data_IF_439715777798
#
_entry.id   IF_439715777798
#
_cell.length_a   1.000
_cell.length_b   1.000
_cell.length_c   1.000
_cell.angle_alpha   90.00
_cell.angle_beta   90.00
_cell.angle_gamma   90.00
#
_symmetry.space_group_name_H-M   'P 1'
#
loop_
_entity.id
_entity.type
_entity.pdbx_description
1 polymer ?
2 non-polymer ?
3 non-polymer ?
4 water ?
#
# COMPACT_ATOMS: atom_id res chain seq x y z
N UNK A 2 12.64 4.28 -8.49
CA UNK A 2 12.62 3.21 -9.53
C UNK A 2 11.71 3.51 -10.73
N UNK A 3 10.63 4.27 -10.62
CA UNK A 3 9.34 4.12 -9.91
C UNK A 3 8.75 5.45 -10.41
N UNK A 4 8.14 5.35 -11.58
CA UNK A 4 7.83 6.49 -12.44
C UNK A 4 6.41 6.38 -12.97
N UNK A 5 5.55 5.79 -12.15
CA UNK A 5 4.11 5.83 -12.39
C UNK A 5 3.57 6.52 -11.17
N UNK A 6 3.06 7.72 -11.35
CA UNK A 6 2.39 8.39 -10.25
C UNK A 6 1.10 8.85 -10.84
N UNK A 7 0.15 9.11 -9.96
CA UNK A 7 -1.19 9.55 -10.33
C UNK A 7 -1.18 11.06 -10.54
N UNK A 8 -1.59 11.50 -11.73
CA UNK A 8 -1.80 12.92 -11.98
C UNK A 8 -3.14 13.33 -11.41
N UNK A 9 -3.17 14.52 -10.82
CA UNK A 9 -4.40 15.13 -10.33
C UNK A 9 -4.97 14.43 -9.13
N UNK A 10 -4.09 13.80 -8.35
CA UNK A 10 -4.52 13.07 -7.17
C UNK A 10 -5.21 14.00 -6.20
N UNK A 11 -6.45 13.64 -5.82
CA UNK A 11 -7.14 14.30 -4.70
C UNK A 11 -7.07 13.44 -3.45
N UNK A 12 -6.16 13.80 -2.56
CA UNK A 12 -5.87 12.96 -1.41
C UNK A 12 -7.04 12.79 -0.43
N UNK A 13 -8.00 13.71 -0.47
CA UNK A 13 -9.14 13.67 0.43
C UNK A 13 -10.04 12.51 0.04
N UNK A 14 -10.05 12.20 -1.24
CA UNK A 14 -10.93 11.16 -1.75
C UNK A 14 -10.40 9.73 -1.56
N UNK A 15 -9.21 9.57 -1.00
CA UNK A 15 -8.76 8.21 -0.65
C UNK A 15 -9.09 7.88 0.81
N UNK A 16 -9.72 8.81 1.53
CA UNK A 16 -10.15 8.54 2.90
C UNK A 16 -10.95 7.25 2.98
N UNK A 17 -10.83 6.58 4.12
CA UNK A 17 -11.74 5.49 4.39
C UNK A 17 -11.08 4.12 4.44
N UNK A 18 -11.90 3.10 4.21
CA UNK A 18 -11.52 1.68 4.35
C UNK A 18 -10.75 1.11 3.13
N UNK A 19 -9.66 0.41 3.37
CA UNK A 19 -9.01 -0.30 2.26
C UNK A 19 -8.62 -1.71 2.66
N UNK A 20 -8.45 -2.58 1.67
CA UNK A 20 -7.99 -3.96 1.87
C UNK A 20 -6.73 -4.19 1.05
N UNK A 21 -5.64 -4.69 1.66
CA UNK A 21 -4.46 -5.02 0.86
C UNK A 21 -4.68 -6.33 0.12
N UNK A 22 -5.18 -6.24 -1.10
CA UNK A 22 -5.55 -7.45 -1.84
C UNK A 22 -4.31 -8.20 -2.34
N UNK A 23 -3.30 -7.44 -2.77
CA UNK A 23 -2.06 -8.01 -3.28
C UNK A 23 -0.90 -7.12 -2.86
N UNK A 24 0.25 -7.77 -2.66
CA UNK A 24 1.52 -7.12 -2.26
C UNK A 24 2.63 -7.65 -3.13
N UNK A 25 3.64 -6.81 -3.43
CA UNK A 25 4.85 -7.24 -4.17
C UNK A 25 6.09 -6.48 -3.68
N UNK A 26 7.25 -7.09 -3.80
CA UNK A 26 8.50 -6.50 -3.28
C UNK A 26 9.68 -7.01 -4.08
N UNK A 27 10.77 -6.26 -3.98
CA UNK A 27 11.96 -6.45 -4.77
C UNK A 27 12.86 -7.49 -4.14
N UNK A 28 12.62 -7.77 -2.87
CA UNK A 28 13.36 -8.74 -2.10
C UNK A 28 12.31 -9.64 -1.47
N UNK A 29 12.49 -10.95 -1.65
CA UNK A 29 11.61 -11.98 -1.08
C UNK A 29 11.43 -11.77 0.41
N UNK A 30 12.52 -11.47 1.13
CA UNK A 30 12.50 -11.34 2.58
C UNK A 30 11.75 -10.11 3.10
N UNK A 31 11.39 -9.20 2.20
CA UNK A 31 10.56 -8.05 2.60
C UNK A 31 9.10 -8.48 2.84
N UNK A 32 8.71 -9.66 2.33
CA UNK A 32 7.34 -10.12 2.38
C UNK A 32 7.14 -11.60 2.75
N UNK A 33 8.23 -12.36 2.90
CA UNK A 33 8.13 -13.83 3.04
C UNK A 33 7.39 -14.39 4.29
N UNK A 34 7.73 -13.92 5.47
CA UNK A 34 7.04 -14.37 6.69
C UNK A 34 5.96 -13.37 7.13
N UNK A 35 5.06 -13.80 8.02
CA UNK A 35 4.04 -12.89 8.58
C UNK A 35 4.68 -11.69 9.25
N UNK A 36 5.85 -11.91 9.86
CA UNK A 36 6.61 -10.85 10.54
C UNK A 36 7.64 -10.12 9.66
N UNK A 37 7.75 -10.49 8.38
CA UNK A 37 8.61 -9.77 7.42
C UNK A 37 8.37 -8.24 7.42
N UNK A 38 9.41 -7.43 7.13
CA UNK A 38 9.30 -5.96 7.36
C UNK A 38 8.16 -5.24 6.64
N UNK A 39 7.83 -5.64 5.42
CA UNK A 39 6.85 -4.88 4.65
C UNK A 39 5.54 -5.59 4.49
N UNK A 40 5.38 -6.71 5.20
CA UNK A 40 4.08 -7.36 5.26
C UNK A 40 3.24 -6.54 6.22
N UNK A 41 2.52 -5.57 5.67
CA UNK A 41 1.65 -4.69 6.45
C UNK A 41 0.33 -4.64 5.69
N UNK A 42 -0.76 -4.63 6.44
CA UNK A 42 -2.08 -4.73 5.87
C UNK A 42 -2.75 -3.41 6.15
N UNK A 43 -3.19 -2.71 5.11
CA UNK A 43 -3.75 -1.40 5.29
C UNK A 43 -5.20 -1.61 5.73
N UNK A 44 -5.58 -0.83 6.73
CA UNK A 44 -6.91 -0.89 7.26
C UNK A 44 -7.70 0.39 6.87
N UNK A 45 -7.08 1.55 6.99
CA UNK A 45 -7.85 2.75 6.74
C UNK A 45 -6.95 3.93 6.38
N UNK A 46 -7.39 4.77 5.44
CA UNK A 46 -6.66 6.02 5.17
C UNK A 46 -7.36 7.25 5.74
N UNK A 47 -6.62 8.05 6.50
CA UNK A 47 -7.15 9.30 7.02
C UNK A 47 -6.30 10.51 6.57
N UNK A 48 -6.65 11.12 5.43
CA UNK A 48 -5.97 12.37 5.07
C UNK A 48 -6.33 13.46 6.08
N UNK A 49 -5.34 14.23 6.53
CA UNK A 49 -5.58 15.36 7.45
C UNK A 49 -5.83 16.67 6.67
N UNK A 50 -6.42 17.70 7.32
CA UNK A 50 -6.71 18.96 6.59
C UNK A 50 -5.49 19.59 5.91
N UNK A 51 -4.33 19.53 6.57
CA UNK A 51 -3.05 19.90 5.96
C UNK A 51 -2.75 19.14 4.68
N UNK A 52 -3.27 17.92 4.56
CA UNK A 52 -3.04 17.08 3.38
C UNK A 52 -1.96 16.05 3.62
N UNK A 53 -1.64 15.83 4.89
CA UNK A 53 -0.87 14.68 5.31
C UNK A 53 -1.81 13.47 5.27
N UNK A 54 -1.25 12.27 5.21
CA UNK A 54 -2.07 11.07 5.15
C UNK A 54 -1.74 10.25 6.34
N UNK A 55 -2.75 10.02 7.15
CA UNK A 55 -2.60 9.15 8.29
C UNK A 55 -2.98 7.76 7.82
N UNK A 56 -2.15 6.79 8.15
CA UNK A 56 -2.40 5.40 7.79
C UNK A 56 -2.61 4.51 9.03
N UNK A 57 -3.77 3.87 9.08
CA UNK A 57 -3.97 2.77 10.02
C UNK A 57 -3.71 1.45 9.32
N UNK A 58 -2.85 0.64 9.94
CA UNK A 58 -2.49 -0.68 9.42
C UNK A 58 -2.38 -1.74 10.53
N UNK A 59 -2.38 -3.00 10.11
CA UNK A 59 -1.97 -4.12 10.96
C UNK A 59 -0.61 -4.65 10.54
N UNK A 60 0.23 -4.98 11.52
CA UNK A 60 1.45 -5.71 11.24
C UNK A 60 1.60 -6.83 12.26
N UNK A 61 1.95 -8.02 11.79
CA UNK A 61 2.25 -9.13 12.69
C UNK A 61 3.60 -8.88 13.35
N UNK A 62 3.55 -8.59 14.65
CA UNK A 62 4.74 -8.20 15.39
C UNK A 62 5.38 -9.42 16.07
N UNK A 63 5.40 -9.46 17.39
CA UNK A 63 5.94 -10.64 18.06
C UNK A 63 4.83 -11.58 18.51
N UNK A 64 4.57 -12.59 17.68
CA UNK A 64 3.53 -13.57 17.94
C UNK A 64 2.11 -13.05 17.86
N UNK A 65 1.93 -11.78 17.49
CA UNK A 65 0.57 -11.23 17.36
C UNK A 65 0.40 -10.09 16.35
N UNK A 66 -0.86 -9.84 16.01
CA UNK A 66 -1.25 -8.91 14.96
C UNK A 66 -1.45 -7.51 15.53
N UNK A 67 -0.37 -6.72 15.57
CA UNK A 67 -0.44 -5.39 16.16
C UNK A 67 -1.07 -4.36 15.23
N UNK A 68 -1.79 -3.42 15.83
CA UNK A 68 -2.34 -2.29 15.11
C UNK A 68 -1.36 -1.15 15.19
N UNK A 69 -1.06 -0.56 14.05
CA UNK A 69 -0.13 0.55 13.98
C UNK A 69 -0.74 1.73 13.22
N UNK A 70 -0.38 2.93 13.66
CA UNK A 70 -0.78 4.16 13.00
C UNK A 70 0.51 4.87 12.62
N UNK A 71 0.58 5.28 11.36
CA UNK A 71 1.76 5.92 10.76
C UNK A 71 1.32 7.20 10.06
N UNK A 72 2.15 8.24 10.11
CA UNK A 72 1.86 9.46 9.35
C UNK A 72 2.77 9.54 8.11
N UNK A 73 2.14 9.67 6.95
CA UNK A 73 2.88 10.02 5.74
C UNK A 73 2.67 11.51 5.46
N UNK A 74 3.76 12.26 5.54
CA UNK A 74 3.73 13.71 5.36
C UNK A 74 3.81 14.04 3.88
N UNK A 75 3.04 15.05 3.47
CA UNK A 75 2.94 15.46 2.08
C UNK A 75 4.23 16.05 1.55
N UNK A 76 4.35 16.07 0.23
CA UNK A 76 5.46 16.75 -0.43
C UNK A 76 4.93 17.75 -1.47
N UNK A 77 5.87 18.41 -2.17
CA UNK A 77 5.59 19.28 -3.33
C UNK A 77 4.80 18.54 -4.41
N UNK A 78 5.01 17.22 -4.47
CA UNK A 78 4.30 16.38 -5.42
C UNK A 78 3.06 15.79 -4.74
N UNK A 79 1.86 16.05 -5.31
CA UNK A 79 0.66 15.52 -4.65
C UNK A 79 0.60 14.00 -4.48
N UNK A 80 1.29 13.23 -5.33
CA UNK A 80 1.13 11.77 -5.30
C UNK A 80 2.23 11.08 -4.49
N UNK A 81 3.08 11.88 -3.85
CA UNK A 81 4.25 11.37 -3.16
C UNK A 81 4.26 11.87 -1.73
N UNK A 82 4.43 10.95 -0.81
CA UNK A 82 4.41 11.27 0.61
C UNK A 82 5.65 10.72 1.24
N UNK A 83 5.94 11.16 2.44
CA UNK A 83 7.17 10.80 3.10
C UNK A 83 6.85 10.24 4.48
N UNK A 84 7.49 9.12 4.79
CA UNK A 84 7.39 8.48 6.11
C UNK A 84 8.73 8.65 6.83
N UNK A 85 8.71 9.08 8.09
CA UNK A 85 9.96 9.28 8.84
C UNK A 85 10.54 7.96 9.38
N UNK A 86 11.75 7.64 8.95
CA UNK A 86 12.37 6.37 9.28
C UNK A 86 13.87 6.56 9.50
N UNK A 87 14.64 5.48 9.32
CA UNK A 87 15.95 5.30 9.97
C UNK A 87 17.30 5.33 9.20
N UNK A 88 17.46 5.89 7.99
CA UNK A 88 16.64 6.87 7.26
C UNK A 88 15.39 6.38 6.52
N UNK A 89 14.83 7.28 5.71
CA UNK A 89 13.40 7.30 5.43
C UNK A 89 12.91 7.13 3.98
N UNK A 90 11.59 7.04 3.85
CA UNK A 90 10.98 6.31 2.77
C UNK A 90 9.83 7.03 2.12
N UNK A 91 9.79 6.97 0.80
CA UNK A 91 8.75 7.59 0.01
C UNK A 91 7.61 6.64 -0.27
N UNK A 92 6.41 7.17 -0.18
CA UNK A 92 5.21 6.46 -0.59
C UNK A 92 4.75 7.18 -1.83
N UNK A 93 4.49 6.42 -2.89
CA UNK A 93 3.94 7.00 -4.11
C UNK A 93 2.66 6.37 -4.42
N UNK A 94 1.68 7.19 -4.73
CA UNK A 94 0.44 6.66 -5.27
C UNK A 94 0.56 6.58 -6.80
N UNK A 95 0.44 5.38 -7.36
CA UNK A 95 0.58 5.19 -8.79
C UNK A 95 -0.72 5.43 -9.52
N UNK A 96 -1.82 4.99 -8.93
CA UNK A 96 -3.08 5.00 -9.63
C UNK A 96 -4.21 4.71 -8.65
N UNK A 97 -5.34 5.39 -8.83
CA UNK A 97 -6.54 5.10 -8.04
C UNK A 97 -7.74 5.64 -8.77
N UNK A 98 -8.85 4.93 -8.63
CA UNK A 98 -10.14 5.47 -9.03
C UNK A 98 -10.94 5.94 -7.83
N UNK A 99 -10.31 5.99 -6.66
CA UNK A 99 -10.95 6.44 -5.42
C UNK A 99 -11.99 5.47 -4.85
N UNK A 100 -12.81 4.89 -5.71
CA UNK A 100 -14.03 4.19 -5.32
C UNK A 100 -13.92 2.65 -5.26
N UNK A 101 -12.90 2.09 -5.93
CA UNK A 101 -12.69 0.64 -6.08
C UNK A 101 -11.26 0.23 -5.69
N UNK A 102 -10.26 0.85 -6.34
CA UNK A 102 -8.86 0.43 -6.19
C UNK A 102 -7.86 1.58 -5.97
N UNK A 103 -6.74 1.29 -5.31
CA UNK A 103 -5.62 2.23 -5.24
C UNK A 103 -4.33 1.41 -5.28
N UNK A 104 -3.40 1.84 -6.14
CA UNK A 104 -2.05 1.23 -6.24
C UNK A 104 -1.01 2.13 -5.66
N UNK A 105 -0.12 1.61 -4.83
CA UNK A 105 0.90 2.46 -4.30
C UNK A 105 2.18 1.66 -4.13
N UNK A 106 3.29 2.36 -4.03
CA UNK A 106 4.57 1.71 -3.76
C UNK A 106 5.29 2.47 -2.67
N UNK A 107 6.08 1.75 -1.90
CA UNK A 107 6.98 2.37 -0.95
C UNK A 107 8.39 2.01 -1.38
N UNK A 108 9.25 3.01 -1.40
CA UNK A 108 10.62 2.79 -1.84
C UNK A 108 11.66 3.33 -0.89
N UNK A 109 12.75 2.54 -0.81
CA UNK A 109 14.07 2.84 -0.19
C UNK A 109 14.58 1.86 0.88
N UNK A 116 15.31 -0.78 -3.09
CA UNK A 116 14.42 -1.60 -2.24
C UNK A 116 12.98 -1.03 -2.19
N UNK A 117 11.98 -1.90 -2.36
CA UNK A 117 10.70 -1.46 -2.88
C UNK A 117 9.57 -2.46 -2.65
N UNK A 118 8.41 -1.99 -2.21
CA UNK A 118 7.19 -2.82 -2.06
C UNK A 118 5.98 -2.08 -2.56
N UNK A 119 5.10 -2.79 -3.26
CA UNK A 119 3.91 -2.17 -3.80
C UNK A 119 2.69 -3.00 -3.36
N UNK A 120 1.53 -2.32 -3.28
CA UNK A 120 0.29 -3.02 -2.98
C UNK A 120 -0.81 -2.58 -3.91
N UNK A 121 -1.72 -3.52 -4.13
CA UNK A 121 -3.00 -3.26 -4.74
C UNK A 121 -4.05 -3.17 -3.61
N UNK A 122 -4.52 -1.96 -3.32
CA UNK A 122 -5.59 -1.76 -2.33
C UNK A 122 -6.95 -1.77 -3.00
N UNK A 123 -7.92 -2.42 -2.35
CA UNK A 123 -9.31 -2.36 -2.80
C UNK A 123 -10.24 -1.94 -1.65
N UNK A 124 -11.39 -1.39 -2.02
CA UNK A 124 -12.39 -0.88 -1.06
C UNK A 124 -13.19 -1.98 -0.36
N UNK A 125 -13.41 -3.10 -1.04
CA UNK A 125 -14.21 -4.22 -0.50
C UNK A 125 -13.39 -5.52 -0.46
N UNK A 126 -13.81 -6.52 0.37
CA UNK A 126 -13.16 -7.84 0.44
C UNK A 126 -13.55 -8.71 -0.76
N UNK A 127 -13.01 -8.35 -1.92
CA UNK A 127 -13.35 -8.97 -3.16
C UNK A 127 -12.14 -8.94 -4.05
N UNK A 128 -11.91 -10.06 -4.71
CA UNK A 128 -10.90 -10.11 -5.76
C UNK A 128 -11.39 -9.25 -6.91
N UNK A 129 -10.70 -8.14 -7.12
CA UNK A 129 -10.99 -7.24 -8.22
C UNK A 129 -10.05 -7.52 -9.41
N UNK A 130 -10.54 -8.32 -10.36
CA UNK A 130 -9.82 -8.64 -11.60
C UNK A 130 -9.24 -7.41 -12.34
N UNK A 131 -10.01 -6.33 -12.44
CA UNK A 131 -9.50 -5.10 -13.06
C UNK A 131 -8.29 -4.55 -12.30
N UNK A 132 -8.43 -4.38 -10.99
CA UNK A 132 -7.39 -3.76 -10.18
C UNK A 132 -6.13 -4.61 -10.20
N UNK A 133 -6.29 -5.93 -10.15
CA UNK A 133 -5.16 -6.86 -10.25
C UNK A 133 -4.44 -6.78 -11.62
N UNK A 134 -5.18 -6.53 -12.70
CA UNK A 134 -4.59 -6.29 -14.02
C UNK A 134 -3.71 -5.05 -13.99
N UNK A 135 -4.27 -3.96 -13.47
CA UNK A 135 -3.53 -2.71 -13.31
C UNK A 135 -2.29 -2.88 -12.46
N UNK A 136 -2.41 -3.67 -11.40
CA UNK A 136 -1.31 -3.91 -10.50
C UNK A 136 -0.14 -4.60 -11.20
N UNK A 137 -0.45 -5.68 -11.92
CA UNK A 137 0.54 -6.45 -12.69
C UNK A 137 1.19 -5.63 -13.80
N UNK A 138 0.39 -4.82 -14.48
CA UNK A 138 0.94 -3.91 -15.49
C UNK A 138 1.95 -2.89 -14.93
N UNK A 139 1.62 -2.31 -13.77
CA UNK A 139 2.49 -1.35 -13.11
C UNK A 139 3.74 -2.04 -12.56
N UNK A 140 3.63 -3.32 -12.21
CA UNK A 140 4.75 -4.12 -11.72
C UNK A 140 5.74 -4.60 -12.80
N UNK A 141 5.28 -4.71 -14.04
CA UNK A 141 6.15 -5.29 -15.07
C UNK A 141 7.35 -4.37 -15.34
N UNK A 142 7.14 -3.08 -15.10
CA UNK A 142 8.14 -2.02 -15.02
C UNK A 142 9.17 -2.10 -13.87
N UNK A 143 8.91 -2.97 -12.89
CA UNK A 143 9.67 -2.94 -11.64
C UNK A 143 10.40 -4.23 -11.40
N UNK A 144 11.50 -4.19 -10.64
CA UNK A 144 12.25 -5.42 -10.33
C UNK A 144 11.67 -6.24 -9.15
N UNK A 145 10.49 -6.83 -9.31
CA UNK A 145 9.86 -7.55 -8.20
C UNK A 145 10.24 -9.00 -8.20
N UNK A 146 10.52 -9.58 -7.02
CA UNK A 146 10.87 -11.00 -6.83
C UNK A 146 9.94 -11.84 -5.93
N UNK A 147 8.96 -11.19 -5.29
CA UNK A 147 7.88 -11.89 -4.58
C UNK A 147 6.58 -11.13 -4.80
N UNK A 148 5.48 -11.87 -4.99
CA UNK A 148 4.16 -11.27 -5.15
C UNK A 148 3.28 -12.13 -4.30
N UNK A 149 2.48 -11.48 -3.43
CA UNK A 149 1.41 -12.18 -2.66
C UNK A 149 0.02 -11.69 -3.04
N UNK A 150 -0.96 -12.60 -2.93
CA UNK A 150 -2.38 -12.28 -3.12
C UNK A 150 -3.23 -12.98 -2.05
N UNK A 151 -4.31 -12.33 -1.60
CA UNK A 151 -5.15 -12.85 -0.51
C UNK A 151 -6.60 -13.07 -0.97
N UNK A 152 -7.23 -14.12 -0.44
CA UNK A 152 -8.60 -14.44 -0.84
C UNK A 152 -9.58 -13.62 -0.01
N UNK A 153 -10.88 -13.55 -0.40
CA UNK A 153 -11.86 -12.79 0.40
C UNK A 153 -12.00 -13.20 1.88
N UNK A 154 -11.75 -14.46 2.21
CA UNK A 154 -11.84 -14.91 3.63
C UNK A 154 -10.72 -14.30 4.46
N UNK A 155 -9.48 -14.42 3.94
CA UNK A 155 -8.34 -13.79 4.58
C UNK A 155 -8.45 -12.28 4.65
N UNK A 156 -9.12 -11.67 3.67
CA UNK A 156 -9.29 -10.21 3.69
C UNK A 156 -10.10 -9.72 4.88
N UNK A 157 -11.01 -10.56 5.38
CA UNK A 157 -11.84 -10.22 6.55
C UNK A 157 -11.22 -10.56 7.90
N UNK A 158 -10.03 -11.15 7.85
CA UNK A 158 -9.27 -11.54 9.03
C UNK A 158 -8.17 -10.55 9.34
N UNK A 159 -7.91 -10.41 10.63
CA UNK A 159 -6.81 -9.58 11.09
C UNK A 159 -5.51 -10.20 10.63
N UNK A 160 -4.68 -9.37 9.99
CA UNK A 160 -3.39 -9.80 9.44
C UNK A 160 -3.56 -10.93 8.43
N UNK A 161 -4.76 -11.00 7.83
CA UNK A 161 -5.07 -11.89 6.69
C UNK A 161 -4.79 -13.37 7.00
N UNK A 162 -4.92 -13.73 8.28
CA UNK A 162 -4.44 -15.02 8.80
C UNK A 162 -5.27 -16.21 8.35
X LIG B 1 6.81 0.01 9.74
X LIG B 1 4.74 -0.25 9.15
X LIG B 1 5.89 0.16 8.90
X LIG B 1 6.19 0.87 7.58
X LIG B 1 5.26 0.45 6.45
X LIG B 1 4.87 1.63 5.54
X LIG B 1 3.39 1.59 5.15
X LIG B 1 3.03 2.61 4.08
X LIG B 1 1.62 2.31 3.56
X LIG B 1 1.18 3.27 2.46
X LIG B 1 -0.30 3.56 2.51
X LIG B 1 -0.92 3.85 1.14
X LIG B 1 -0.89 5.34 0.84
X LIG B 1 -1.87 5.66 -0.26
X LIG C 1 15.90 -13.28 -0.87
#
# INVERSE_FOLDING_TARGET
LIVTQTMKGLDIQKVAGTWYSLAMAASDISLLDAQSAPLRVYVEELKPTPEGDLEILLQKWENGECAQKKIIAEKTKIPAVFKIDALNENKVLVLDTDYKKYLLFCMENSAEPEQSLACQCLVRTPEVDDEALEKFDKALKALPMHIRLSFNPTQLEEQCHI
DAO O1 O2 C1 C2 C3 C4 C5 C6 C7 C8 C9 C10 C11 C12
CL CL
#
